data_IF_069830051406
#
_entry.id   IF_069830051406
#
_cell.length_a   1.000
_cell.length_b   1.000
_cell.length_c   1.000
_cell.angle_alpha   90.00
_cell.angle_beta   90.00
_cell.angle_gamma   90.00
#
_symmetry.space_group_name_H-M   'P 1'
#
loop_
_entity.id
_entity.type
_entity.pdbx_description
1 polymer ?
#
# COMPACT_ATOMS: atom_id res chain seq x y z
N UNK A 1 32.73 -7.54 -8.48
CA UNK A 1 31.93 -7.83 -8.98
C UNK A 1 30.39 -8.44 -8.45
N UNK A 2 29.09 -7.44 -8.33
CA UNK A 2 28.25 -8.19 -7.34
C UNK A 2 27.68 -9.09 -8.20
N UNK A 3 27.20 -10.45 -7.05
CA UNK A 3 26.48 -11.59 -7.58
C UNK A 3 25.21 -11.54 -8.10
N UNK A 4 24.20 -10.53 -7.63
CA UNK A 4 23.08 -10.66 -8.22
C UNK A 4 22.95 -9.11 -9.44
N UNK A 5 22.18 -9.35 -10.25
CA UNK A 5 22.21 -8.49 -11.55
C UNK A 5 20.58 -7.56 -10.48
N UNK A 6 20.82 -6.73 -9.87
CA UNK A 6 20.13 -5.53 -9.63
C UNK A 6 19.48 -4.59 -10.52
N UNK A 7 18.50 -4.32 -10.34
CA UNK A 7 17.68 -2.94 -11.89
C UNK A 7 19.10 -1.55 -11.11
N UNK A 8 18.80 -0.88 -12.35
CA UNK A 8 19.34 0.35 -12.05
C UNK A 8 18.18 1.80 -10.90
N UNK A 9 19.08 2.02 -9.70
CA UNK A 9 18.16 2.76 -8.96
C UNK A 9 17.69 3.96 -9.43
N UNK A 10 16.75 4.05 -8.65
CA UNK A 10 16.16 5.20 -9.08
C UNK A 10 15.96 6.55 -7.97
N UNK A 11 16.15 6.05 -7.01
CA UNK A 11 15.83 6.52 -5.31
C UNK A 11 17.22 6.36 -4.58
N UNK A 12 17.18 6.88 -3.28
CA UNK A 12 18.83 6.67 -2.57
C UNK A 12 18.45 5.27 -2.09
N UNK A 13 16.88 4.86 -1.46
CA UNK A 13 17.13 3.67 -0.65
C UNK A 13 17.26 2.29 -1.75
N UNK A 14 17.55 2.79 -2.73
CA UNK A 14 17.66 1.89 -3.93
C UNK A 14 19.47 1.59 -3.93
N UNK A 15 19.45 2.79 -4.08
CA UNK A 15 21.06 3.50 -4.00
C UNK A 15 21.85 2.19 -2.65
N UNK A 16 21.32 2.45 -1.79
CA UNK A 16 21.92 1.86 -0.23
C UNK A 16 22.08 0.60 -0.23
N UNK A 17 20.82 0.22 -1.07
CA UNK A 17 20.83 -1.53 -1.00
C UNK A 17 21.10 -2.23 -1.93
N UNK A 18 21.49 -1.92 -3.27
CA UNK A 18 22.43 -2.15 -3.98
C UNK A 18 24.48 -1.96 -2.97
N UNK A 19 24.40 -0.82 -2.63
CA UNK A 19 25.64 -0.79 -1.81
C UNK A 19 26.07 -1.77 -0.96
N UNK A 20 24.78 -2.24 -0.51
CA UNK A 20 24.95 -3.63 0.96
C UNK A 20 24.79 -4.68 0.23
N UNK A 21 24.47 -5.01 -1.19
CA UNK A 21 24.35 -6.22 -1.89
C UNK A 21 25.88 -6.70 -1.86
N UNK A 22 26.85 -5.51 -2.84
CA UNK A 22 27.77 -5.43 -3.27
C UNK A 22 28.65 -5.86 -1.93
N UNK A 23 28.65 -5.13 -1.00
CA UNK A 23 29.49 -5.34 0.39
C UNK A 23 29.30 -6.75 0.84
N UNK A 24 28.11 -7.54 0.53
CA UNK A 24 27.74 -8.71 1.09
C UNK A 24 27.63 -8.84 2.96
N UNK A 25 28.16 -9.94 3.19
CA UNK A 25 28.20 -10.07 4.78
C UNK A 25 26.57 -10.95 5.57
N UNK A 26 25.80 -11.00 4.44
CA UNK A 26 24.67 -11.86 4.54
C UNK A 26 24.62 -13.07 4.39
N UNK A 27 23.73 -13.95 4.60
CA UNK A 27 23.85 -15.37 3.90
C UNK A 27 23.49 -15.38 2.57
N UNK A 28 24.36 -16.68 2.34
CA UNK A 28 24.03 -16.54 0.63
C UNK A 28 25.55 -15.58 -0.04
N UNK A 29 25.69 -15.08 0.46
CA UNK A 29 26.73 -13.80 -0.46
C UNK A 29 25.80 -12.61 -0.57
N UNK A 30 24.53 -12.39 0.09
CA UNK A 30 23.23 -11.36 0.10
C UNK A 30 24.33 -10.33 1.36
N UNK A 31 23.13 -8.96 1.58
CA UNK A 31 23.54 -8.33 2.49
C UNK A 31 23.22 -8.79 3.85
N UNK A 32 24.02 -8.05 4.84
CA UNK A 32 23.16 -8.46 5.74
C UNK A 32 21.81 -7.97 6.27
N UNK A 33 21.02 -8.68 7.29
CA UNK A 33 19.31 -9.21 7.03
C UNK A 33 19.14 -7.78 7.93
N UNK A 34 19.80 -7.35 9.20
CA UNK A 34 19.42 -5.88 9.84
C UNK A 34 19.73 -4.97 9.40
N UNK A 35 20.80 -4.83 8.35
CA UNK A 35 21.11 -3.49 7.95
C UNK A 35 20.09 -3.59 6.54
N UNK A 36 19.22 -4.27 5.83
CA UNK A 36 18.19 -4.68 5.36
C UNK A 36 17.21 -3.43 6.16
N UNK A 37 16.81 -4.19 7.13
CA UNK A 37 15.99 -4.04 8.05
C UNK A 37 15.97 -2.58 8.78
N UNK A 38 17.23 -2.00 9.17
CA UNK A 38 17.65 -0.58 9.18
C UNK A 38 16.83 0.29 8.07
N UNK A 39 17.55 0.27 7.22
CA UNK A 39 17.38 0.72 5.77
C UNK A 39 16.12 0.94 5.37
N UNK A 40 15.00 0.12 5.39
CA UNK A 40 13.71 -0.36 5.08
C UNK A 40 12.75 0.44 6.23
N UNK A 41 13.23 0.38 7.56
CA UNK A 41 12.47 1.47 8.50
C UNK A 41 12.41 2.50 8.91
N UNK A 42 14.14 3.25 8.22
CA UNK A 42 14.47 4.39 8.26
C UNK A 42 14.23 5.26 7.09
N UNK A 43 13.85 4.89 5.60
CA UNK A 43 13.36 5.27 4.70
C UNK A 43 11.34 5.30 4.70
N UNK A 44 11.05 4.04 5.48
CA UNK A 44 9.74 4.07 5.66
C UNK A 44 9.24 4.82 6.57
N UNK A 45 9.49 4.96 7.48
CA UNK A 45 9.42 6.14 8.40
C UNK A 45 9.50 7.37 8.13
N UNK A 46 10.29 7.59 6.84
CA UNK A 46 10.59 8.69 6.26
C UNK A 46 9.26 8.99 5.33
N UNK A 47 9.05 8.16 4.22
CA UNK A 47 7.41 8.14 3.69
C UNK A 47 6.53 8.63 4.55
N UNK A 48 6.10 7.33 5.36
CA UNK A 48 5.39 7.81 6.69
C UNK A 48 4.42 9.33 6.83
N UNK A 49 5.97 9.66 7.01
CA UNK A 49 5.81 11.16 7.83
C UNK A 49 4.83 12.14 6.45
N UNK A 50 5.52 11.76 5.13
CA UNK A 50 4.31 12.41 4.04
C UNK A 50 3.04 11.80 3.77
N UNK A 51 3.09 10.41 3.60
CA UNK A 51 1.72 10.00 3.91
C UNK A 51 1.02 10.26 4.56
N UNK A 52 1.41 10.67 6.08
CA UNK A 52 0.34 11.11 7.06
C UNK A 52 0.15 12.66 6.86
N UNK A 53 0.97 13.58 6.19
CA UNK A 53 0.49 15.10 5.60
C UNK A 53 -0.45 14.93 4.54
N UNK A 54 -0.23 13.94 3.76
CA UNK A 54 -1.36 14.55 2.74
C UNK A 54 -2.90 13.57 3.20
N UNK A 55 -3.13 12.33 3.92
CA UNK A 55 -3.81 11.85 4.69
C UNK A 55 -4.66 12.76 5.28
N UNK A 56 -4.38 13.46 6.54
CA UNK A 56 -4.30 14.92 7.03
C UNK A 56 -4.93 16.25 5.95
N UNK A 57 -4.47 16.31 5.20
CA UNK A 57 -4.98 17.00 4.42
C UNK A 57 -6.22 16.59 3.38
N UNK A 58 -5.94 15.34 3.23
CA UNK A 58 -7.49 14.91 2.76
C UNK A 58 -8.65 14.87 3.02
N UNK A 59 -8.31 14.78 4.64
CA UNK A 59 -9.73 14.67 5.92
C UNK A 59 -9.90 16.09 5.87
N UNK A 60 -8.85 16.84 6.10
CA UNK A 60 -8.81 18.36 6.49
C UNK A 60 -9.79 19.23 5.02
N UNK A 61 -9.42 18.53 4.00
CA UNK A 61 -10.56 18.94 2.54
C UNK A 61 -11.48 18.78 2.49
N UNK A 62 -11.97 17.39 3.22
CA UNK A 62 -13.19 16.62 3.46
C UNK A 62 -14.05 16.59 4.79
N UNK A 63 -14.00 17.66 5.56
CA UNK A 63 -14.58 17.45 6.91
C UNK A 63 -15.99 17.10 7.51
N UNK A 64 -16.46 16.74 6.42
CA UNK A 64 -17.93 16.09 6.55
C UNK A 64 -17.94 15.04 5.67
N UNK A 65 -17.16 14.54 5.38
CA UNK A 65 -16.70 13.32 4.21
C UNK A 65 -16.98 11.70 5.58
N UNK A 66 -17.74 10.67 4.75
CA UNK A 66 -17.62 9.83 5.41
C UNK A 66 -15.46 8.99 5.04
N UNK A 67 -15.20 9.23 6.42
CA UNK A 67 -13.38 8.98 6.62
C UNK A 67 -13.04 7.39 5.55
N UNK A 68 -14.00 6.58 5.19
CA UNK A 68 -13.32 5.96 4.79
C UNK A 68 -13.60 5.66 2.92
N UNK A 69 -14.14 6.93 2.52
CA UNK A 69 -14.54 7.37 1.47
C UNK A 69 -13.48 8.04 0.95
N UNK A 70 -12.59 8.72 2.26
CA UNK A 70 -11.11 9.56 1.52
C UNK A 70 -10.34 8.51 1.63
N UNK A 71 -10.56 7.65 2.74
CA UNK A 71 -8.91 6.54 2.72
C UNK A 71 -9.15 5.67 1.33
N UNK A 72 -10.34 5.39 0.88
CA UNK A 72 -10.21 4.59 -0.02
C UNK A 72 -9.96 5.45 -1.22
N UNK A 73 -10.16 6.71 -1.39
CA UNK A 73 -9.71 7.83 -2.98
C UNK A 73 -8.30 7.78 -2.57
N UNK A 74 -8.03 8.04 -1.64
CA UNK A 74 -6.42 7.87 -1.04
C UNK A 74 -5.72 6.77 -1.29
N UNK A 75 -5.94 5.69 -0.95
CA UNK A 75 -5.29 4.38 -1.62
C UNK A 75 -5.28 4.19 -2.99
N UNK A 76 -6.02 4.72 -3.68
CA UNK A 76 -6.30 4.67 -5.59
C UNK A 76 -5.01 5.51 -5.73
N UNK A 77 -4.94 7.15 -5.07
CA UNK A 77 -3.95 7.81 -5.54
C UNK A 77 -2.43 7.23 -4.70
N UNK A 78 -2.12 6.24 -3.79
CA UNK A 78 -1.23 5.62 -3.29
C UNK A 78 -0.97 4.84 -4.66
N UNK A 79 -1.90 3.77 -4.71
CA UNK A 79 -1.98 2.84 -6.19
C UNK A 79 -1.15 3.58 -7.99
N UNK A 80 -1.35 4.63 -7.56
CA UNK A 80 -1.57 5.19 -8.91
C UNK A 80 -2.29 5.18 -9.74
N UNK A 81 -3.63 4.50 -9.26
CA UNK A 81 -4.49 4.64 -10.37
C UNK A 81 -4.81 5.99 -10.95
N UNK A 82 -4.78 7.18 -9.70
CA UNK A 82 -5.08 9.00 -9.95
C UNK A 82 -4.53 9.85 -9.13
N UNK A 83 -3.94 10.96 -9.74
CA UNK A 83 -3.12 11.87 -9.53
C UNK A 83 -3.75 11.90 -8.06
N UNK A 84 -3.18 12.15 -7.15
CA UNK A 84 -3.29 13.04 -5.82
C UNK A 84 -3.53 14.65 -6.13
N UNK A 85 -4.83 14.79 -6.28
CA UNK A 85 -5.33 16.31 -6.32
C UNK A 85 -6.70 16.36 -5.58
N UNK A 86 -6.88 17.25 -4.73
CA UNK A 86 -8.04 17.69 -4.27
C UNK A 86 -9.09 17.70 -4.99
N UNK A 87 -9.35 17.88 -6.31
CA UNK A 87 -10.28 17.52 -6.88
C UNK A 87 -10.76 16.15 -7.39
N UNK A 88 -9.54 15.25 -7.01
CA UNK A 88 -9.89 13.93 -7.54
C UNK A 88 -10.92 13.17 -6.40
N UNK A 89 -9.78 13.96 -5.09
CA UNK A 89 -10.36 13.04 -3.50
C UNK A 89 -11.95 13.55 -3.32
N UNK A 90 -12.12 14.93 -3.91
CA UNK A 90 -13.52 15.42 -3.59
C UNK A 90 -14.62 14.61 -4.43
N UNK A 91 -14.57 14.45 -5.59
CA UNK A 91 -15.39 13.96 -6.58
C UNK A 91 -15.11 12.34 -5.99
N UNK A 92 -14.10 11.27 -6.05
CA UNK A 92 -14.23 9.65 -5.60
C UNK A 92 -14.93 10.04 -4.28
N UNK A 93 -14.75 11.03 -3.06
CA UNK A 93 -15.97 10.82 -2.32
C UNK A 93 -17.30 11.08 -2.15
N UNK A 94 -17.87 12.07 -3.42
CA UNK A 94 -18.98 12.00 -4.08
C UNK A 94 -19.52 11.68 -4.82
N UNK A 95 -19.07 10.66 -5.12
CA UNK A 95 -19.53 9.42 -6.12
C UNK A 95 -19.53 8.09 -5.36
N UNK A 96 -18.96 7.79 -4.16
CA UNK A 96 -18.69 6.81 -3.35
C UNK A 96 -20.14 7.22 -2.58
N UNK A 97 -20.60 8.22 -1.92
CA UNK A 97 -21.60 8.83 -1.31
C UNK A 97 -23.03 8.71 -1.66
N UNK A 98 -23.25 9.09 -3.26
CA UNK A 98 -24.06 9.89 -3.49
C UNK A 98 -24.72 8.96 -5.37
N UNK A 99 -23.60 8.39 -5.48
CA UNK A 99 -23.35 7.56 -6.56
C UNK A 99 -23.62 8.86 -8.22
N UNK A 100 -23.12 10.02 -8.26
CA UNK A 100 -23.32 10.88 -8.75
C UNK A 100 -22.43 10.55 -9.87
N UNK A 101 -22.87 10.45 -11.73
CA UNK A 101 -22.12 9.90 -12.37
C UNK A 101 -20.79 11.30 -13.38
N UNK A 102 -21.88 12.79 -13.14
CA UNK A 102 -21.03 13.73 -13.31
C UNK A 102 -19.53 13.78 -11.99
N UNK A 103 -19.93 13.49 -10.56
CA UNK A 103 -18.51 13.14 -9.69
C UNK A 103 -17.61 12.17 -10.73
N UNK A 104 -18.54 10.90 -11.08
CA UNK A 104 -17.29 9.87 -11.51
C UNK A 104 -16.50 10.44 -13.02
N UNK A 105 -17.36 10.84 -13.81
CA UNK A 105 -16.82 11.54 -15.07
C UNK A 105 -15.81 12.75 -14.64
N UNK A 106 -16.01 13.36 -13.59
CA UNK A 106 -14.07 14.14 -12.83
C UNK A 106 -13.39 13.57 -12.55
N UNK A 107 -13.72 13.12 -11.58
CA UNK A 107 -12.59 11.37 -11.29
C UNK A 107 -11.66 10.61 -11.77
N UNK A 108 -12.43 10.55 -12.65
CA UNK A 108 -12.07 9.72 -14.29
C UNK A 108 -10.80 10.94 -14.80
N UNK A 109 -11.03 12.06 -15.01
CA UNK A 109 -10.19 13.29 -15.70
C UNK A 109 -8.68 12.82 -14.78
N UNK A 110 -8.76 13.25 -13.80
CA UNK A 110 -8.02 12.81 -13.00
C UNK A 110 -6.70 11.22 -12.65
N UNK A 111 -7.00 10.48 -13.95
CA UNK A 111 -6.06 9.59 -14.36
C UNK A 111 -4.76 9.95 -14.27
N UNK A 112 -3.80 8.63 -13.79
CA UNK A 112 -2.23 8.71 -14.11
C UNK A 112 -2.19 7.81 -15.50
N UNK A 113 -0.81 7.18 -15.50
CA UNK A 113 -0.58 6.60 -16.83
C UNK A 113 -1.44 5.83 -17.47
N UNK A 114 -2.51 4.70 -16.36
CA UNK A 114 -3.25 4.09 -17.10
C UNK A 114 -4.89 4.12 -17.68
N UNK A 115 -4.74 5.21 -18.19
CA UNK A 115 -6.02 6.17 -18.29
C UNK A 115 -7.95 6.10 -17.30
N UNK A 116 -8.61 6.18 -17.72
CA UNK A 116 -9.26 6.55 -16.86
C UNK A 116 -10.21 5.09 -16.15
N UNK A 117 -10.07 4.19 -17.10
CA UNK A 117 -10.81 2.84 -16.80
C UNK A 117 -10.67 2.38 -15.45
N UNK A 118 -8.90 2.24 -14.95
CA UNK A 118 -9.28 1.47 -13.68
C UNK A 118 -9.80 2.53 -12.38
N UNK A 119 -9.86 4.01 -13.01
CA UNK A 119 -10.31 4.85 -11.89
C UNK A 119 -12.34 4.13 -11.63
N UNK A 120 -12.59 4.55 -12.90
CA UNK A 120 -13.87 3.97 -13.04
C UNK A 120 -14.34 2.68 -12.20
N UNK A 121 -13.57 1.60 -12.85
CA UNK A 121 -14.03 0.16 -12.36
C UNK A 121 -13.32 0.38 -10.86
N UNK A 122 -12.70 0.54 -10.42
CA UNK A 122 -12.59 0.72 -8.68
C UNK A 122 -13.48 1.62 -7.87
N UNK A 123 -14.15 2.51 -8.28
CA UNK A 123 -15.01 3.66 -7.79
C UNK A 123 -16.16 3.22 -7.85
N UNK A 124 -16.65 2.14 -9.18
CA UNK A 124 -17.49 1.88 -9.31
C UNK A 124 -18.22 -0.06 -8.06
N UNK A 125 -16.67 -0.46 -8.21
CA UNK A 125 -16.55 -1.32 -7.32
C UNK A 125 -16.65 -1.38 -5.72
N UNK A 126 -15.91 -0.49 -5.53
CA UNK A 126 -16.01 0.84 -4.06
C UNK A 126 -17.35 0.67 -3.77
N UNK A 127 -18.04 1.69 -4.43
CA UNK A 127 -19.19 2.08 -3.96
C UNK A 127 -20.05 0.78 -3.70
N UNK A 128 -20.10 -0.16 -4.71
CA UNK A 128 -20.55 -1.68 -4.67
C UNK A 128 -20.71 -2.04 -2.83
N UNK A 129 -19.24 -2.33 -3.04
CA UNK A 129 -18.97 -2.53 -1.37
C UNK A 129 -19.63 -2.24 -0.16
N UNK A 130 -18.94 -0.13 -0.32
CA UNK A 130 -20.18 0.13 0.60
C UNK A 130 -21.13 0.19 0.76
N UNK A 131 -22.16 -0.21 0.37
CA UNK A 131 -23.36 -0.15 0.02
C UNK A 131 -23.86 -1.85 0.92
N UNK A 132 -22.76 -2.43 0.48
CA UNK A 132 -22.71 -3.69 1.18
C UNK A 132 -22.31 -3.98 2.70
N UNK A 133 -21.35 -3.63 2.52
CA UNK A 133 -20.47 -3.61 4.19
C UNK A 133 -21.21 -2.45 4.89
N UNK A 134 -21.14 -2.97 5.98
CA UNK A 134 -21.63 -1.61 7.39
C UNK A 134 -19.99 -1.40 8.04
N UNK A 135 -18.93 -0.65 7.58
CA UNK A 135 -18.19 0.01 7.98
C UNK A 135 -18.18 0.76 9.84
N UNK A 136 -17.39 1.33 10.55
CA UNK A 136 -17.69 2.31 11.69
C UNK A 136 -17.94 3.23 11.01
N UNK A 137 -18.17 4.17 11.49
CA UNK A 137 -18.48 5.48 10.95
C UNK A 137 -17.59 6.33 11.07
N UNK A 138 -16.83 6.25 12.38
CA UNK A 138 -15.24 6.98 12.36
C UNK A 138 -14.04 5.88 12.15
N UNK A 139 -13.04 6.35 12.05
CA UNK A 139 -11.36 5.34 12.00
C UNK A 139 -11.52 4.83 13.54
N UNK A 140 -11.56 3.29 13.74
CA UNK A 140 -11.11 2.81 14.56
C UNK A 140 -9.69 2.95 15.30
N UNK A 141 -9.58 3.50 16.52
CA UNK A 141 -8.51 3.71 17.30
C UNK A 141 -7.96 2.42 17.91
N UNK A 142 -7.34 1.37 17.35
CA UNK A 142 -7.12 0.31 17.81
C UNK A 142 -7.22 -0.84 16.49
N UNK A 143 -5.69 -1.33 16.61
CA UNK A 143 -5.55 -2.12 15.52
C UNK A 143 -6.64 -3.60 15.58
N UNK A 144 -7.20 -3.70 16.22
CA UNK A 144 -7.86 -4.53 15.84
C UNK A 144 -9.08 -4.27 15.58
N UNK A 145 -9.49 -3.27 15.85
CA UNK A 145 -10.60 -2.26 15.07
C UNK A 145 -10.48 -2.29 13.84
N UNK A 146 -9.12 -2.01 13.44
CA UNK A 146 -8.68 -1.56 11.77
C UNK A 146 -9.24 -3.10 11.65
N UNK A 147 -8.45 -3.97 11.56
CA UNK A 147 -8.54 -5.62 11.46
C UNK A 147 -9.73 -6.03 11.40
N UNK A 148 -11.03 -5.95 12.29
CA UNK A 148 -12.02 -5.79 11.87
C UNK A 148 -13.04 -5.31 11.13
N UNK A 149 -12.45 -4.34 10.78
CA UNK A 149 -13.46 -3.34 9.76
C UNK A 149 -13.00 -3.74 8.13
N UNK A 150 -11.21 -4.46 8.36
CA UNK A 150 -10.88 -5.05 7.15
C UNK A 150 -11.58 -6.53 6.59
N UNK A 151 -11.62 -7.11 7.82
CA UNK A 151 -12.21 -8.54 7.74
C UNK A 151 -13.43 -8.35 6.96
N UNK A 152 -14.59 -7.63 7.91
CA UNK A 152 -15.67 -7.07 6.93
C UNK A 152 -15.95 -7.03 5.11
N UNK A 153 -15.03 -6.06 5.37
CA UNK A 153 -14.97 -5.18 4.13
C UNK A 153 -14.14 -6.67 2.65
N UNK A 154 -13.20 -7.39 3.43
CA UNK A 154 -12.79 -8.55 2.61
C UNK A 154 -13.80 -9.60 2.67
N UNK A 155 -14.38 -9.87 3.46
CA UNK A 155 -15.52 -11.29 3.35
C UNK A 155 -16.01 -10.90 2.05
N UNK A 156 -16.91 -9.98 1.60
CA UNK A 156 -17.39 -9.91 0.19
C UNK A 156 -16.51 -10.21 -0.95
N UNK A 157 -15.47 -9.36 -0.89
CA UNK A 157 -14.20 -9.58 -1.91
C UNK A 157 -14.13 -10.79 -2.23
N UNK A 158 -13.59 -11.72 -1.31
CA UNK A 158 -13.04 -13.37 -1.06
C UNK A 158 -14.24 -14.28 -1.42
N UNK A 159 -15.27 -13.66 -1.60
CA UNK A 159 -16.40 -14.63 -1.54
C UNK A 159 -16.71 -14.52 -3.04
N UNK A 160 -17.76 -16.53 -3.06
CA UNK A 160 -17.77 -16.12 -5.15
C UNK A 160 -18.44 -15.54 -5.71
N UNK A 161 -19.10 -14.72 -4.86
CA UNK A 161 -19.76 -13.24 -5.57
C UNK A 161 -19.27 -12.06 -5.13
N UNK A 162 -17.55 -11.72 -5.32
CA UNK A 162 -16.98 -10.63 -5.26
C UNK A 162 -17.65 -9.85 -6.24
N UNK A 163 -17.17 -8.45 -6.12
CA UNK A 163 -17.53 -7.54 -7.11
C UNK A 163 -16.42 -7.46 -8.20
N UNK A 164 -16.63 -7.42 -9.70
CA UNK A 164 -15.92 -7.57 -10.48
C UNK A 164 -14.72 -7.06 -10.44
N UNK A 165 -14.72 -5.78 -9.55
CA UNK A 165 -13.60 -4.26 -10.02
C UNK A 165 -12.71 -4.07 -9.34
N UNK A 166 -12.64 -4.92 -8.44
CA UNK A 166 -11.69 -4.68 -6.75
C UNK A 166 -9.74 -5.53 -7.13
N UNK A 167 -8.81 -4.96 -7.06
CA UNK A 167 -8.01 -5.68 -6.97
C UNK A 167 -7.16 -6.02 -6.20
N UNK A 168 -6.07 -6.23 -5.65
CA UNK A 168 -5.56 -6.65 -4.19
C UNK A 168 -4.76 -5.23 -3.61
N UNK A 169 -4.79 -4.86 -4.25
CA UNK A 169 -3.94 -3.34 -3.77
C UNK A 169 -5.41 -2.33 -3.66
N UNK A 170 -6.27 -2.16 -4.10
CA UNK A 170 -7.45 -1.80 -3.45
C UNK A 170 -8.13 -2.43 -2.84
N UNK A 171 -8.28 -3.39 -2.47
CA UNK A 171 -8.82 -4.24 -2.07
C UNK A 171 -8.51 -3.98 -0.14
N UNK A 172 -6.58 -3.24 -0.14
CA UNK A 172 -6.10 -3.22 0.92
C UNK A 172 -6.24 -1.78 1.31
N UNK A 173 -5.50 -1.16 0.40
CA UNK A 173 -4.92 0.60 0.44
C UNK A 173 -6.02 0.99 0.94
N UNK A 174 -7.44 1.35 1.38
CA UNK A 174 -8.15 1.82 2.02
C UNK A 174 -7.27 1.80 3.39
N UNK A 175 -7.06 0.56 4.21
CA UNK A 175 -6.77 0.59 5.67
C UNK A 175 -5.32 0.71 5.89
N UNK A 176 -4.57 0.92 4.66
CA UNK A 176 -3.28 1.26 5.32
C UNK A 176 -3.05 3.11 5.40
N UNK A 177 -3.91 3.57 3.79
CA UNK A 177 -4.64 4.93 4.09
C UNK A 177 -5.25 5.37 5.60
N UNK A 178 -5.83 4.72 6.17
CA UNK A 178 -6.42 5.01 7.44
C UNK A 178 -5.19 4.62 8.71
N UNK A 179 -4.40 3.83 8.44
CA UNK A 179 -3.42 3.98 9.53
C UNK A 179 -2.41 5.14 9.39
N UNK A 180 -2.19 5.54 8.01
CA UNK A 180 -1.73 6.84 8.00
C UNK A 180 -2.46 7.79 8.28
N UNK A 181 -3.62 8.20 8.55
CA UNK A 181 -3.94 9.18 9.46
C UNK A 181 -3.23 8.58 10.74
N UNK A 182 -3.32 7.88 11.23
CA UNK A 182 -3.29 7.69 12.97
C UNK A 182 -1.69 6.68 13.17
N UNK A 183 -0.61 7.80 13.25
CA UNK A 183 0.98 7.50 13.42
C UNK A 183 0.95 6.81 14.60
N UNK A 184 0.74 7.35 15.07
CA UNK A 184 0.72 6.95 17.00
C UNK A 184 -0.14 5.45 16.59
N UNK A 185 -1.18 4.96 16.13
CA UNK A 185 -1.83 3.85 15.96
C UNK A 185 -1.10 2.75 15.24
N UNK A 186 -0.54 3.16 13.92
CA UNK A 186 0.29 2.73 13.34
C UNK A 186 1.62 1.97 13.75
N UNK A 187 2.34 2.92 14.75
CA UNK A 187 3.27 2.39 15.26
C UNK A 187 3.32 1.31 16.06
N UNK A 188 1.92 1.07 16.68
CA UNK A 188 1.82 -0.51 17.05
C UNK A 188 1.01 -1.61 16.10
N UNK A 189 1.19 -1.48 15.08
CA UNK A 189 1.32 -2.64 13.86
C UNK A 189 2.68 -3.43 13.55
N UNK A 190 2.41 -4.23 14.75
CA UNK A 190 3.65 -5.22 14.82
C UNK A 190 3.65 -6.46 14.49
N UNK A 191 2.12 -7.11 14.28
CA UNK A 191 1.76 -8.17 13.51
C UNK A 191 1.14 -7.82 12.12
N UNK A 192 0.63 -9.11 11.47
CA UNK A 192 -0.10 -8.95 10.13
C UNK A 192 -1.41 -8.94 10.67
N UNK A 193 -1.78 -8.32 11.43
CA UNK A 193 -3.50 -8.14 12.01
C UNK A 193 -4.32 -7.28 11.27
N UNK A 194 -3.77 -6.38 10.33
CA UNK A 194 -4.30 -6.14 9.40
C UNK A 194 -3.35 -6.00 8.09
N UNK A 195 -3.74 -6.41 7.12
CA UNK A 195 -3.39 -6.67 5.26
C UNK A 195 -3.00 -5.11 4.62
N UNK A 196 -2.14 -5.53 4.04
CA UNK A 196 -1.47 -3.99 3.41
C UNK A 196 -1.05 -4.50 2.19
N UNK A 197 -1.11 -3.68 1.30
CA UNK A 197 -1.39 -3.85 -0.48
C UNK A 197 -0.04 -4.45 -0.45
N UNK A 198 -0.21 -5.87 -1.62
CA UNK A 198 0.91 -6.14 -1.77
C UNK A 198 1.37 -6.04 -3.20
N UNK A 199 0.51 -5.09 -3.60
CA UNK A 199 0.97 -5.19 -5.20
C UNK A 199 1.87 -4.05 -5.67
N UNK A 200 2.43 -3.96 -6.95
CA UNK A 200 3.18 -2.96 -7.45
C UNK A 200 5.07 -2.89 -6.69
N UNK A 201 5.33 -1.92 -5.99
CA UNK A 201 6.15 -1.80 -6.01
C UNK A 201 7.16 -2.90 -4.35
N UNK A 202 5.74 -3.15 -3.74
CA UNK A 202 5.91 -3.84 -2.78
C UNK A 202 6.11 -5.48 -3.67
N UNK A 203 5.67 -6.00 -4.07
CA UNK A 203 5.98 -7.26 -4.49
C UNK A 203 7.48 -7.43 -5.59
N UNK A 204 7.57 -6.34 -6.08
CA UNK A 204 8.34 -6.10 -6.55
C UNK A 204 10.52 -5.71 -5.83
N UNK A 205 9.61 -5.41 -4.35
CA UNK A 205 10.78 -5.45 -3.18
C UNK A 205 10.84 -6.62 -2.74
N UNK A 206 9.82 -8.01 -1.93
CA UNK A 206 10.12 -8.49 -1.39
C UNK A 206 10.68 -9.67 -2.78
N UNK A 207 10.76 -9.64 -3.87
CA UNK A 207 11.05 -10.10 -5.07
C UNK A 207 12.55 -10.07 -5.01
N UNK A 208 13.06 -8.67 -4.81
CA UNK A 208 14.40 -8.15 -4.74
C UNK A 208 15.32 -8.87 -3.18
N UNK A 209 14.32 -8.68 -2.30
CA UNK A 209 15.10 -9.21 -0.69
C UNK A 209 14.94 -10.95 -1.42
N UNK A 210 14.02 -11.53 -2.31
CA UNK A 210 14.33 -13.10 -1.99
C UNK A 210 15.79 -13.03 -2.55
N UNK A 211 16.01 -12.73 -3.97
CA UNK A 211 16.63 -12.61 -5.15
C UNK A 211 17.98 -12.90 -4.53
N UNK A 212 18.38 -12.33 -2.88
CA UNK A 212 19.51 -11.94 -2.28
C UNK A 212 19.83 -12.54 -1.13
N UNK A 213 18.29 -13.04 -0.94
CA UNK A 213 18.67 -14.44 0.32
C UNK A 213 18.28 -13.39 1.73
N UNK A 214 17.71 -11.97 1.93
CA UNK A 214 17.61 -11.70 3.12
C UNK A 214 15.97 -12.26 2.97
N UNK A 215 14.83 -12.79 2.57
CA UNK A 215 14.22 -13.78 3.14
C UNK A 215 13.97 -14.83 2.46
N UNK A 216 13.36 -16.08 2.85
CA UNK A 216 13.38 -17.39 2.07
C UNK A 216 12.66 -17.85 1.04
N UNK A 217 11.36 -17.26 1.27
CA UNK A 217 10.01 -17.41 -0.24
C UNK A 217 10.11 -16.10 -0.82
N UNK A 218 9.64 -16.12 -2.15
CA UNK A 218 9.10 -15.27 -2.81
C UNK A 218 7.84 -14.86 -2.85
N UNK A 219 8.25 -13.74 -3.52
CA UNK A 219 6.29 -13.12 -2.99
C UNK A 219 5.12 -14.25 -4.04
N UNK A 220 4.12 -14.25 -3.93
CA UNK A 220 3.15 -14.82 -4.24
C UNK A 220 2.27 -13.93 -5.50
N UNK A 221 1.89 -14.18 -5.96
CA UNK A 221 0.82 -13.56 -7.60
C UNK A 221 1.97 -13.07 -8.26
N UNK A 222 1.38 -11.54 -9.08
CA UNK A 222 2.13 -11.42 -9.87
C UNK A 222 2.38 -9.53 -9.53
N UNK A 223 3.17 -8.49 -9.71
CA UNK A 223 3.07 -7.61 -9.57
C UNK A 223 1.93 -6.52 -10.53
N UNK A 224 1.76 -6.90 -11.31
CA UNK A 224 0.57 -6.60 -11.54
C UNK A 224 -1.11 -7.03 -11.25
N UNK A 225 -1.67 -6.16 -10.78
CA UNK A 225 -3.11 -5.76 -10.58
C UNK A 225 -4.35 -6.26 -11.28
N UNK A 226 -4.05 -7.14 -12.50
CA UNK A 226 -4.27 -6.79 -13.83
C UNK A 226 -5.43 -7.73 -13.98
N UNK A 227 -5.30 -9.57 -13.28
CA UNK A 227 -5.71 -10.25 -12.68
C UNK A 227 -7.16 -10.50 -11.89
N UNK A 228 -8.18 -11.43 -11.41
CA UNK A 228 -8.94 -11.27 -10.56
C UNK A 228 -8.09 -11.41 -8.68
N UNK A 229 -8.40 -10.76 -8.30
CA UNK A 229 -8.15 -10.72 -7.11
C UNK A 229 -7.24 -12.17 -6.07
N UNK A 230 -6.06 -12.33 -6.14
CA UNK A 230 -5.43 -14.10 -5.62
C UNK A 230 -5.43 -14.11 -4.40
N UNK A 231 -7.15 -14.53 -3.77
CA UNK A 231 -6.68 -13.99 -2.06
C UNK A 231 -5.48 -14.36 -0.84
N UNK A 232 -5.04 -15.73 -1.49
CA UNK A 232 -3.88 -16.49 -1.14
C UNK A 232 -2.57 -15.69 -1.01
N UNK A 233 -2.36 -14.21 -2.45
CA UNK A 233 -1.15 -13.53 -2.13
C UNK A 233 -1.22 -12.44 -1.35
N UNK A 234 -2.53 -12.08 -0.95
CA UNK A 234 -2.64 -10.93 -0.50
C UNK A 234 -2.15 -11.21 1.22
N UNK A 235 -2.49 -12.39 1.78
CA UNK A 235 -1.64 -13.18 3.28
C UNK A 235 -0.92 -13.91 3.07
N UNK A 236 -0.12 -14.50 1.66
CA UNK A 236 1.23 -14.71 1.87
C UNK A 236 2.56 -13.34 1.81
N UNK A 237 1.63 -12.17 1.16
CA UNK A 237 3.08 -11.28 1.04
C UNK A 237 2.88 -10.47 1.93
N UNK A 238 1.26 -10.05 2.75
CA UNK A 238 1.64 -9.82 4.11
C UNK A 238 2.19 -10.32 5.29
N UNK A 239 2.14 -12.06 5.32
CA UNK A 239 3.12 -12.55 6.13
C UNK A 239 4.77 -12.47 5.95
N UNK A 240 5.30 -12.36 4.25
CA UNK A 240 6.89 -11.45 4.26
C UNK A 240 7.27 -10.33 4.51
N UNK A 241 6.19 -9.46 4.93
CA UNK A 241 6.36 -8.11 5.35
C UNK A 241 6.90 -8.40 6.90
N UNK A 242 5.94 -9.43 7.66
CA UNK A 242 5.68 -9.59 9.24
C UNK A 242 6.97 -10.38 9.02
N UNK A 243 7.62 -11.30 8.21
CA UNK A 243 9.02 -11.91 8.27
C UNK A 243 10.03 -10.85 8.24
N UNK A 244 10.49 -9.76 7.28
CA UNK A 244 10.91 -8.89 7.37
C UNK A 244 11.01 -7.60 8.77
N UNK A 245 9.92 -7.70 9.19
CA UNK A 245 9.84 -6.84 10.53
C UNK A 245 10.45 -7.88 11.73
N UNK A 246 10.69 -8.88 11.58
CA UNK A 246 11.01 -9.97 12.88
C UNK A 246 12.94 -9.65 13.22
N UNK A 247 12.56 -9.14 14.39
CA UNK A 247 13.93 -8.98 15.09
C UNK A 247 14.15 -7.47 15.31
N UNK A 248 13.65 -6.42 14.67
CA UNK A 248 13.51 -4.96 14.55
C UNK A 248 12.61 -4.42 15.94
N UNK A 249 13.44 -3.70 16.67
CA UNK A 249 13.05 -2.65 17.44
C UNK A 249 12.38 -1.05 17.13
N UNK A 250 10.92 -0.98 17.46
CA UNK A 250 10.76 0.40 17.30
C UNK A 250 10.21 0.59 16.19
N UNK A 251 9.84 -0.58 15.52
CA UNK A 251 9.46 -0.59 13.62
C UNK A 251 8.16 -1.51 13.94
N UNK A 252 7.23 -0.68 13.13
CA UNK A 252 6.06 -1.22 12.86
C UNK A 252 5.84 -2.09 11.10
N UNK A 253 4.59 -2.80 10.70
CA UNK A 253 4.62 -3.32 9.48
C UNK A 253 4.86 -2.33 8.21
N UNK A 254 4.15 -0.91 9.12
CA UNK A 254 3.49 0.10 7.89
C UNK A 254 5.21 0.54 7.57
N UNK A 255 5.61 0.91 8.50
CA UNK A 255 7.38 1.56 8.27
C UNK A 255 7.90 0.37 7.14
N UNK A 256 7.92 -1.03 7.35
CA UNK A 256 8.62 -1.76 6.79
C UNK A 256 7.51 -2.16 5.21
N UNK A 257 6.58 -1.85 5.22
CA UNK A 257 5.82 -2.19 3.86
C UNK A 257 5.91 -0.31 3.25
N UNK A 258 6.34 1.02 3.94
CA UNK A 258 6.70 1.69 3.00
C UNK A 258 8.03 1.96 2.71
N UNK A 259 9.17 1.32 3.31
CA UNK A 259 10.32 1.07 2.94
C UNK A 259 10.44 0.19 1.77
N UNK A 260 9.74 -1.02 1.98
CA UNK A 260 9.65 -1.93 0.64
C UNK A 260 8.84 -0.62 -0.75
N UNK A 261 8.02 -0.34 -0.69
CA UNK A 261 7.66 0.56 -1.71
C UNK A 261 8.87 1.76 -2.02
N UNK A 262 9.86 1.72 -1.29
CA UNK A 262 10.99 2.59 -1.38
C UNK A 262 11.47 2.06 -2.17
N UNK A 263 11.83 1.08 -2.62
CA UNK A 263 13.30 -0.09 -2.94
C UNK A 263 12.44 -0.82 -4.14
N UNK A 264 11.11 -0.95 -4.02
CA UNK A 264 10.87 -1.76 -5.28
C UNK A 264 10.01 -0.62 -5.90
N UNK A 265 9.95 0.87 -5.77
CA UNK A 265 9.17 1.93 -6.86
C UNK A 265 10.10 1.84 -8.28
N UNK A 266 9.13 2.30 -9.18
CA UNK A 266 10.24 2.19 -11.02
C UNK A 266 9.79 3.89 -11.33
N UNK A 267 10.05 4.36 -10.22
CA UNK A 267 9.30 6.08 -9.98
C UNK A 267 10.85 7.13 -9.75
N UNK A 268 11.17 7.79 -11.30
CA UNK A 268 12.38 8.36 -10.78
C UNK A 268 11.94 9.91 -9.17
N UNK A 269 10.79 10.31 -9.74
CA UNK A 269 10.20 11.14 -8.75
C UNK A 269 10.57 11.02 -7.18
N UNK A 270 10.29 9.45 -6.78
CA UNK A 270 10.71 8.60 -5.55
C UNK A 270 11.96 9.36 -4.86
N UNK A 271 13.17 9.59 -5.66
CA UNK A 271 14.24 10.37 -5.32
C UNK A 271 13.53 11.87 -4.41
N UNK A 272 13.13 12.15 -4.63
CA UNK A 272 12.49 13.98 -3.89
C UNK A 272 11.85 13.48 -3.13
N UNK A 273 10.74 12.75 -2.62
CA UNK A 273 9.57 12.09 -1.57
C UNK A 273 10.29 12.68 -0.27
N UNK A 274 11.22 12.57 0.16
CA UNK A 274 11.73 13.40 1.57
C UNK A 274 13.34 13.31 1.69
#
# INVERSE_FOLDING_TARGET
MSKFKLPQPVNETQRQFIRLCELGGGIGGGPPRTKVQELLSTDGKALNRLAFEEMQDALNDNPGANPWHVCFAMGLCWGRLAQLTKPFIADAVDYLDTGSHTALKRAEKCHYERGPDPINQSLHGGRILFDRVILPKTLPDTIRGIARAQERWLSPILSPNRPPYIGSWNATAMFMSALFAQPSLAATLVTRDVMLPPGGPIHKALSLLHQVNVIAKPPEGSELDDAPVESGSIYANTGLIEDVLIGTADTSMLDIHSGLSMLGTRLPQSNNWF
#
